data_IF_556081530443
#
_entry.id   IF_556081530443
#
_cell.length_a   1.000
_cell.length_b   1.000
_cell.length_c   1.000
_cell.angle_alpha   90.00
_cell.angle_beta   90.00
_cell.angle_gamma   90.00
#
_symmetry.space_group_name_H-M   'P 1'
#
loop_
_entity.id
_entity.type
_entity.pdbx_description
1 polymer ?
#
# COMPACT_ATOMS: atom_id res chain seq x y z
N UNK A 1 -2.78 24.05 -6.61
CA UNK A 1 -1.32 22.55 -6.29
C UNK A 1 -0.08 23.68 -6.69
N UNK A 2 1.09 22.77 -6.10
CA UNK A 2 2.02 23.44 -5.69
C UNK A 2 3.28 22.92 -7.06
N UNK A 3 3.05 22.84 -8.31
CA UNK A 3 4.09 22.42 -8.54
C UNK A 3 5.66 22.83 -8.49
N UNK A 4 6.35 21.76 -8.08
CA UNK A 4 7.89 22.38 -8.08
C UNK A 4 8.68 21.84 -9.79
N UNK A 5 9.05 22.51 -10.29
CA UNK A 5 9.75 22.74 -11.48
C UNK A 5 9.69 21.55 -12.42
N UNK A 6 9.69 22.47 -13.71
CA UNK A 6 9.71 22.23 -15.30
C UNK A 6 10.83 20.47 -15.51
N UNK A 7 10.30 19.57 -15.87
CA UNK A 7 10.98 18.54 -16.08
C UNK A 7 9.99 17.31 -16.68
N UNK A 8 10.48 16.43 -18.06
CA UNK A 8 9.69 15.57 -19.02
C UNK A 8 8.99 14.25 -18.14
N UNK A 9 7.71 14.90 -17.55
CA UNK A 9 6.83 13.49 -17.31
C UNK A 9 6.20 12.94 -18.41
N UNK A 10 6.55 11.59 -18.22
CA UNK A 10 5.57 10.25 -19.15
C UNK A 10 4.09 10.94 -19.32
N UNK A 11 3.64 10.70 -20.48
CA UNK A 11 2.07 10.87 -20.52
C UNK A 11 1.70 9.80 -19.32
N UNK A 12 1.55 9.10 -19.38
CA UNK A 12 1.27 8.11 -18.09
C UNK A 12 1.38 8.99 -16.61
N UNK A 13 2.69 9.28 -16.38
CA UNK A 13 2.98 10.27 -15.08
C UNK A 13 1.64 11.21 -15.08
N UNK A 14 1.94 11.88 -16.54
CA UNK A 14 0.68 13.12 -16.32
C UNK A 14 -0.41 13.05 -15.97
N UNK A 15 -0.94 11.23 -17.11
CA UNK A 15 -2.41 11.07 -16.84
C UNK A 15 -2.89 10.38 -14.93
N UNK A 16 -1.83 10.29 -14.24
CA UNK A 16 -1.69 9.77 -12.55
C UNK A 16 -2.15 10.90 -12.08
N UNK A 17 -1.01 11.83 -12.21
CA UNK A 17 -1.36 13.37 -11.47
C UNK A 17 -2.21 13.90 -11.84
N UNK A 18 -3.30 14.28 -13.07
CA UNK A 18 -4.37 14.87 -13.06
C UNK A 18 -5.46 14.31 -12.53
N UNK A 19 -5.35 12.64 -11.70
CA UNK A 19 -6.54 12.36 -10.91
C UNK A 19 -6.12 12.30 -10.13
N UNK A 20 -5.11 13.04 -9.66
CA UNK A 20 -5.11 13.24 -8.04
C UNK A 20 -5.81 14.03 -7.50
N UNK A 21 -6.68 13.99 -6.71
CA UNK A 21 -7.34 14.58 -5.48
C UNK A 21 -6.86 15.54 -4.31
N UNK A 22 -7.13 16.37 -3.89
CA UNK A 22 -6.45 17.15 -2.62
C UNK A 22 -6.32 16.29 -1.29
N UNK A 23 -6.48 14.95 -1.44
CA UNK A 23 -6.35 13.68 -0.75
C UNK A 23 -4.74 13.72 -0.48
N UNK A 24 -3.97 14.08 -1.59
CA UNK A 24 -2.83 12.86 -2.16
C UNK A 24 -1.39 14.27 -3.01
N UNK A 25 -0.93 14.22 -2.63
CA UNK A 25 0.68 15.20 -2.63
C UNK A 25 1.61 13.95 -4.14
N UNK A 26 2.18 14.84 -4.65
CA UNK A 26 3.20 13.95 -5.62
C UNK A 26 4.71 15.32 -5.44
N UNK A 27 5.18 14.41 -5.49
CA UNK A 27 7.29 14.72 -5.69
C UNK A 27 7.71 13.99 -6.87
N UNK A 28 7.92 14.69 -7.22
CA UNK A 28 9.46 14.64 -8.67
C UNK A 28 10.69 14.29 -7.91
N UNK A 29 10.87 13.11 -8.92
CA UNK A 29 12.03 12.31 -8.07
C UNK A 29 12.75 12.24 -9.47
N UNK A 30 13.85 13.40 -9.91
CA UNK A 30 14.62 13.79 -10.89
C UNK A 30 16.24 13.16 -10.41
N UNK A 31 16.21 12.03 -11.20
CA UNK A 31 17.23 11.31 -10.94
C UNK A 31 17.40 9.61 -11.97
N UNK A 32 17.88 8.55 -11.59
CA UNK A 32 18.27 7.35 -12.34
C UNK A 32 16.97 7.25 -12.89
N UNK A 33 15.52 6.70 -12.35
CA UNK A 33 14.68 6.04 -12.65
C UNK A 33 13.37 7.58 -13.23
N UNK A 34 13.81 8.95 -12.82
CA UNK A 34 12.51 9.68 -13.02
C UNK A 34 11.48 9.63 -12.98
N UNK A 35 11.04 9.64 -11.81
CA UNK A 35 9.94 8.65 -11.31
C UNK A 35 8.76 9.94 -10.77
N UNK A 36 7.74 9.89 -10.55
CA UNK A 36 6.79 10.61 -9.24
C UNK A 36 6.68 9.70 -8.33
N UNK A 37 6.87 10.29 -7.25
CA UNK A 37 6.59 10.07 -5.64
C UNK A 37 4.95 10.09 -4.93
N UNK A 38 4.10 9.37 -5.16
CA UNK A 38 2.62 9.81 -4.35
C UNK A 38 2.76 9.45 -2.78
N UNK A 39 2.09 10.48 -2.17
CA UNK A 39 2.09 10.61 -1.05
C UNK A 39 0.92 10.86 -0.49
N UNK A 40 0.13 10.53 0.59
CA UNK A 40 -1.08 11.00 1.29
C UNK A 40 -0.99 12.51 1.92
N UNK A 41 -2.41 13.08 2.29
CA UNK A 41 -2.17 13.99 3.00
C UNK A 41 -1.07 14.41 4.66
N UNK A 42 -0.75 13.18 5.12
CA UNK A 42 0.46 13.24 5.95
C UNK A 42 1.87 13.06 5.30
N UNK A 43 1.84 13.21 3.99
CA UNK A 43 2.94 13.01 3.93
C UNK A 43 3.78 11.35 3.88
N UNK A 44 3.26 10.49 4.18
CA UNK A 44 3.34 9.31 4.62
C UNK A 44 3.38 8.80 2.91
N UNK A 45 4.48 7.70 1.97
CA UNK A 45 4.62 7.27 1.41
C UNK A 45 3.81 6.18 0.82
N UNK A 46 3.16 6.37 -0.61
CA UNK A 46 1.62 5.42 -0.86
C UNK A 46 2.67 4.50 -1.99
N UNK A 47 2.72 4.93 -2.97
CA UNK A 47 3.38 4.61 -4.18
C UNK A 47 4.55 5.20 -4.78
N UNK A 48 5.35 4.64 -5.66
CA UNK A 48 6.27 5.42 -7.04
C UNK A 48 6.02 5.12 -8.32
N UNK A 49 5.64 5.85 -9.16
CA UNK A 49 5.38 5.34 -10.50
C UNK A 49 6.45 5.99 -11.15
N UNK A 50 7.01 4.91 -11.78
CA UNK A 50 8.68 5.95 -12.55
C UNK A 50 8.52 5.87 -14.17
N UNK A 51 9.39 6.41 -15.03
CA UNK A 51 8.57 7.23 -16.35
C UNK A 51 8.30 5.92 -17.39
N UNK A 52 8.79 4.56 -16.95
CA UNK A 52 8.44 3.57 -18.04
C UNK A 52 7.02 2.73 -17.49
N UNK A 53 6.34 3.24 -16.10
CA UNK A 53 5.87 2.62 -15.95
C UNK A 53 4.11 2.79 -16.94
N UNK A 54 3.49 2.16 -17.08
CA UNK A 54 2.16 2.12 -17.86
C UNK A 54 1.40 1.27 -17.20
N UNK A 55 -0.36 1.31 -17.97
CA UNK A 55 -1.03 0.75 -16.98
C UNK A 55 -0.74 -0.49 -16.88
N UNK A 56 -0.15 -1.64 -17.65
CA UNK A 56 -0.22 -2.97 -17.30
C UNK A 56 0.80 -3.09 -16.06
N UNK A 57 2.04 -2.29 -16.00
CA UNK A 57 3.24 -2.47 -14.91
C UNK A 57 1.82 -2.17 -13.59
N UNK A 58 1.50 -1.30 -13.51
CA UNK A 58 0.09 -0.48 -12.27
C UNK A 58 -0.31 -1.60 -11.86
N UNK A 59 -1.48 -2.55 -12.55
CA UNK A 59 -2.24 -3.60 -12.51
C UNK A 59 -1.18 -4.84 -12.13
N UNK A 60 0.22 -5.01 -12.56
CA UNK A 60 0.35 -5.65 -12.17
C UNK A 60 1.07 -5.99 -10.38
N UNK A 61 1.11 -4.19 -10.16
CA UNK A 61 1.61 -3.94 -8.78
C UNK A 61 0.23 -3.87 -8.05
N UNK A 62 -1.12 -3.74 -8.44
CA UNK A 62 -2.28 -3.65 -7.86
C UNK A 62 -2.09 -5.14 -7.23
N UNK A 63 -2.51 -6.10 -8.59
CA UNK A 63 -2.55 -7.67 -7.88
C UNK A 63 -1.62 -7.98 -6.97
N UNK A 64 -0.05 -7.54 -7.23
CA UNK A 64 1.01 -7.82 -6.01
C UNK A 64 0.58 -7.50 -4.63
N UNK A 65 -0.14 -6.05 -4.37
CA UNK A 65 -0.51 -5.62 -3.06
C UNK A 65 -2.00 -6.50 -2.42
N UNK A 66 -2.65 -6.96 -3.34
CA UNK A 66 -4.07 -7.84 -3.33
C UNK A 66 -3.91 -8.84 -2.59
N UNK A 67 -2.60 -9.44 -3.50
CA UNK A 67 -2.59 -10.93 -2.80
C UNK A 67 -1.73 -10.30 -1.56
N UNK A 68 -0.91 -9.72 -1.21
CA UNK A 68 0.21 -9.43 0.15
C UNK A 68 -1.01 -9.27 1.41
N UNK A 69 -1.97 -8.67 0.94
CA UNK A 69 -3.29 -8.25 2.15
C UNK A 69 -3.87 -9.50 2.28
N UNK A 70 -4.75 -10.20 1.18
CA UNK A 70 -5.09 -11.49 1.44
C UNK A 70 -4.34 -12.33 2.39
N UNK A 71 -3.03 -12.50 2.09
CA UNK A 71 -2.00 -13.25 2.54
C UNK A 71 -2.06 -13.15 4.06
N UNK A 72 -1.93 -11.62 4.26
CA UNK A 72 -1.82 -11.31 5.62
C UNK A 72 -2.94 -11.52 6.50
N UNK A 73 -3.97 -11.34 6.24
CA UNK A 73 -5.40 -11.76 6.64
C UNK A 73 -5.54 -12.96 6.68
N UNK A 74 -5.07 -13.96 6.17
CA UNK A 74 -5.50 -15.61 6.23
C UNK A 74 -4.37 -15.90 7.53
N UNK A 75 -3.45 -15.25 7.24
CA UNK A 75 -2.33 -15.28 9.11
C UNK A 75 -3.14 -14.97 10.00
N UNK A 76 -3.31 -13.82 10.07
CA UNK A 76 -4.06 -13.76 11.54
C UNK A 76 -5.68 -13.85 11.57
N UNK A 77 -6.15 -14.56 11.01
CA UNK A 77 -7.31 -15.10 10.71
C UNK A 77 -7.22 -16.40 11.60
N UNK A 78 -5.66 -17.09 11.42
CA UNK A 78 -5.30 -18.44 11.54
C UNK A 78 -4.65 -18.06 13.32
N UNK A 79 -4.42 -16.84 13.47
CA UNK A 79 -3.54 -16.78 14.66
C UNK A 79 -4.67 -16.43 15.69
N UNK A 80 -5.52 -15.82 15.74
CA UNK A 80 -6.68 -15.53 16.33
C UNK A 80 -7.45 -16.26 16.72
N UNK A 81 -7.69 -17.81 15.58
CA UNK A 81 -8.62 -19.35 15.75
C UNK A 81 -7.52 -19.77 16.81
N UNK A 82 -6.28 -19.60 17.03
CA UNK A 82 -5.65 -21.06 17.87
C UNK A 82 -5.18 -20.22 18.83
N UNK A 83 -4.94 -18.64 19.34
CA UNK A 83 -5.79 -17.76 20.73
C UNK A 83 -6.59 -18.38 21.69
N UNK A 84 -8.15 -18.48 20.43
CA UNK A 84 -9.62 -18.71 20.70
C UNK A 84 -9.84 -19.98 21.60
N UNK A 85 -9.16 -20.87 20.83
CA UNK A 85 -8.98 -22.40 20.95
C UNK A 85 -7.31 -22.46 22.38
N UNK A 86 -6.51 -21.96 22.46
CA UNK A 86 -5.77 -21.81 23.69
C UNK A 86 -6.65 -21.16 25.09
N UNK A 87 -7.12 -20.05 25.02
CA UNK A 87 -8.27 -19.29 25.83
C UNK A 87 -9.15 -20.60 26.48
N UNK A 88 -10.19 -21.36 25.47
CA UNK A 88 -10.86 -22.14 25.63
C UNK A 88 -10.66 -23.51 26.74
N UNK A 89 -8.82 -23.69 26.33
CA UNK A 89 -8.09 -24.72 27.47
C UNK A 89 -7.81 -24.18 28.71
N UNK A 90 -7.62 -22.49 28.72
CA UNK A 90 -7.29 -21.97 30.32
C UNK A 90 -8.60 -22.32 31.24
N UNK A 91 -9.62 -21.86 30.39
CA UNK A 91 -11.24 -21.91 30.64
C UNK A 91 -11.71 -23.34 31.74
N UNK A 92 -10.98 -24.37 30.53
CA UNK A 92 -11.52 -25.76 31.28
C UNK A 92 -10.44 -25.78 31.94
N UNK A 93 -9.30 -25.36 32.38
CA UNK A 93 -8.34 -25.95 33.51
C UNK A 93 -8.70 -24.83 34.86
N UNK A 94 -9.24 -23.95 34.93
CA UNK A 94 -9.87 -22.97 35.39
C UNK A 94 -10.81 -23.41 36.50
N UNK A 95 -12.09 -24.02 35.40
CA UNK A 95 -13.10 -24.71 35.90
C UNK A 95 -13.17 -25.54 37.01
N UNK A 96 -11.98 -27.08 36.17
CA UNK A 96 -11.87 -28.10 37.01
C UNK A 96 -10.72 -28.33 38.42
N UNK A 97 -9.99 -26.83 38.90
CA UNK A 97 -9.24 -26.73 39.83
C UNK A 97 -10.15 -25.81 40.56
N UNK A 98 -11.66 -25.66 40.59
CA UNK A 98 -12.61 -24.87 41.80
C UNK A 98 -13.28 -26.13 42.34
#
# INVERSE_FOLDING_TARGET
>A
MKEIRNLQLSEFQKQVINKLDDEYWYENNVGYENSITILNKELEFLIRINKTDDTASINESLESCKSRIEKSLNNHNQLVKDEEKRIKLLELILKENK
#
